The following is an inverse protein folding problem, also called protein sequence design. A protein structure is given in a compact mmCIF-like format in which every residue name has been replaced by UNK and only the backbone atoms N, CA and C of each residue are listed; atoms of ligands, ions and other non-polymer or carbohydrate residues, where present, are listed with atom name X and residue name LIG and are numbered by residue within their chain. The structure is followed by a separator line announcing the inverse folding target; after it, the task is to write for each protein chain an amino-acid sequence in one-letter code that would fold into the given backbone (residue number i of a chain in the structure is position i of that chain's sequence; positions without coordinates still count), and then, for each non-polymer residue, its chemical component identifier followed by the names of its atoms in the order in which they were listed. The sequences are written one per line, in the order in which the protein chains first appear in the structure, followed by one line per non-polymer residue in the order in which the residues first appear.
data_IF_573518899794
#
_entry.id   IF_573518899794
#
_cell.length_a   1.000
_cell.length_b   1.000
_cell.length_c   1.000
_cell.angle_alpha   90.00
_cell.angle_beta   90.00
_cell.angle_gamma   90.00
#
_symmetry.space_group_name_H-M   'P 1'
#
loop_
_entity.id
_entity.type
_entity.pdbx_description
1 polymer ?
#
# COMPACT_ATOMS: atom_id res chain seq x y z
N UNK A 1 12.86 14.04 -5.57
CA UNK A 1 11.24 13.88 -6.49
C UNK A 1 11.73 12.28 -6.62
N UNK A 2 10.48 11.45 -6.14
CA UNK A 2 10.89 10.21 -5.94
C UNK A 2 9.53 9.57 -7.57
N UNK A 3 10.33 8.55 -8.24
CA UNK A 3 9.77 7.64 -8.80
C UNK A 3 9.39 6.32 -8.73
N UNK A 4 8.03 5.68 -8.20
CA UNK A 4 7.94 4.35 -7.90
C UNK A 4 7.15 3.39 -9.10
N UNK A 5 7.69 2.45 -9.39
CA UNK A 5 7.17 0.85 -9.58
C UNK A 5 5.68 0.78 -9.05
N UNK A 6 4.60 0.31 -9.38
CA UNK A 6 3.47 0.22 -8.84
C UNK A 6 3.22 -1.56 -9.04
N UNK A 7 2.65 -2.23 -8.08
CA UNK A 7 2.25 -3.72 -8.00
C UNK A 7 1.03 -3.92 -8.46
N UNK A 8 0.36 -3.60 -9.57
CA UNK A 8 -1.14 -3.47 -9.75
C UNK A 8 -1.55 -4.25 -10.89
N UNK A 9 -0.75 -4.74 -12.34
CA UNK A 9 -1.57 -5.40 -13.44
C UNK A 9 -0.47 -6.02 -14.01
N UNK A 10 0.69 -6.00 -13.78
CA UNK A 10 1.63 -6.95 -14.56
C UNK A 10 2.41 -7.83 -13.48
N UNK A 11 4.06 -8.24 -14.42
CA UNK A 11 4.85 -9.04 -13.44
C UNK A 11 4.95 -8.82 -11.81
N UNK A 12 5.30 -7.28 -12.04
CA UNK A 12 5.71 -6.59 -10.81
C UNK A 12 4.96 -6.93 -9.71
N UNK A 13 3.98 -7.81 -10.05
CA UNK A 13 2.45 -7.89 -9.03
C UNK A 13 3.42 -9.40 -8.07
N UNK A 14 4.57 -9.86 -8.50
CA UNK A 14 5.11 -10.63 -8.01
C UNK A 14 6.28 -10.30 -7.07
N UNK A 15 6.42 -10.59 -5.70
CA UNK A 15 7.22 -9.36 -4.81
C UNK A 15 8.77 -9.99 -5.65
N UNK A 16 9.15 -11.37 -5.87
CA UNK A 16 10.44 -11.77 -6.18
C UNK A 16 11.13 -10.80 -8.02
N UNK A 17 9.97 -10.26 -8.58
CA UNK A 17 10.35 -9.68 -9.36
C UNK A 17 10.54 -7.95 -9.49
N UNK A 18 9.59 -7.24 -8.27
CA UNK A 18 9.53 -6.13 -8.25
C UNK A 18 11.04 -6.04 -7.35
N UNK A 19 11.36 -6.65 -6.30
CA UNK A 19 12.57 -6.81 -5.91
C UNK A 19 13.62 -6.65 -6.47
N UNK A 20 13.60 -7.51 -7.61
CA UNK A 20 14.86 -7.32 -8.74
C UNK A 20 14.73 -6.48 -9.37
N UNK A 21 13.70 -5.52 -9.91
CA UNK A 21 14.06 -4.20 -10.40
C UNK A 21 14.24 -2.67 -9.16
N UNK A 22 13.84 -2.58 -7.80
CA UNK A 22 14.01 -2.04 -7.11
C UNK A 22 15.65 -1.98 -6.87
N UNK A 23 16.09 -3.26 -6.50
CA UNK A 23 17.15 -3.52 -6.47
C UNK A 23 18.63 -3.37 -7.72
N UNK A 24 18.06 -3.57 -8.82
CA UNK A 24 18.56 -3.11 -9.63
C UNK A 24 18.73 -1.96 -10.39
N UNK A 25 17.78 -0.94 -9.67
CA UNK A 25 18.32 0.61 -9.99
C UNK A 25 18.84 1.36 -9.02
N UNK A 26 18.82 0.38 -7.69
CA UNK A 26 19.59 1.28 -6.46
C UNK A 26 19.49 2.60 -6.98
N UNK A 27 18.55 3.45 -6.43
CA UNK A 27 18.41 5.01 -6.46
C UNK A 27 18.00 5.48 -5.77
N UNK A 28 17.91 6.49 -4.83
CA UNK A 28 17.33 7.03 -3.63
C UNK A 28 16.25 8.05 -4.28
N UNK A 29 15.98 7.95 -5.52
CA UNK A 29 15.19 8.44 -6.14
C UNK A 29 13.42 7.67 -6.70
N UNK A 30 14.53 6.30 -6.22
CA UNK A 30 13.31 5.15 -6.74
C UNK A 30 12.57 4.80 -5.48
N UNK A 31 11.41 4.02 -5.55
CA UNK A 31 10.46 3.68 -4.46
C UNK A 31 9.35 2.56 -5.31
N UNK A 32 8.66 2.27 -5.03
CA UNK A 32 7.42 1.71 -4.50
C UNK A 32 6.13 2.54 -4.51
N UNK A 33 5.25 2.44 -5.48
CA UNK A 33 3.94 3.24 -5.48
C UNK A 33 2.97 1.53 -5.16
N UNK A 34 2.93 1.34 -4.04
CA UNK A 34 2.29 0.46 -3.70
C UNK A 34 1.00 0.79 -3.85
N UNK A 35 0.03 -0.69 -4.87
CA UNK A 35 -1.09 -0.94 -4.41
C UNK A 35 -1.62 -1.70 -3.06
N UNK A 36 -1.62 -0.96 -2.35
CA UNK A 36 -2.36 -2.11 -1.21
C UNK A 36 -3.21 -3.51 -1.50
N UNK A 37 -2.57 -4.75 -1.80
CA UNK A 37 -3.45 -5.80 -1.87
C UNK A 37 -3.22 -6.06 -3.40
N UNK A 38 -2.62 -5.43 -4.18
CA UNK A 38 -1.88 -5.58 -5.27
C UNK A 38 -0.89 -6.93 -5.59
N UNK A 39 -0.31 -7.82 -4.27
CA UNK A 39 0.42 -8.94 -4.59
C UNK A 39 0.02 -9.92 -4.93
N UNK A 40 0.30 -10.86 -5.73
CA UNK A 40 0.35 -12.11 -5.92
C UNK A 40 1.06 -13.29 -5.56
N UNK A 41 0.62 -14.42 -4.99
CA UNK A 41 0.82 -15.31 -4.37
C UNK A 41 0.04 -15.88 -3.00
N UNK A 42 0.26 -17.06 -2.39
CA UNK A 42 -0.18 -17.10 -1.39
C UNK A 42 -0.15 -16.46 -0.18
N UNK A 43 -1.15 -16.34 0.58
CA UNK A 43 -1.68 -15.43 1.71
C UNK A 43 -0.27 -15.12 2.55
N UNK A 44 0.51 -16.22 2.82
CA UNK A 44 1.57 -16.09 3.64
C UNK A 44 2.99 -15.40 2.77
N UNK A 45 2.69 -15.40 1.06
CA UNK A 45 3.94 -14.42 0.63
C UNK A 45 3.01 -13.81 -0.03
N UNK A 46 2.28 -12.94 0.33
CA UNK A 46 1.26 -11.65 0.10
C UNK A 46 1.72 -10.56 1.40
N UNK A 47 1.79 -11.55 2.71
CA UNK A 47 2.18 -11.28 3.57
C UNK A 47 3.53 -10.51 3.82
N UNK A 48 4.05 -11.38 3.52
CA UNK A 48 5.94 -10.89 3.52
C UNK A 48 6.01 -9.92 2.75
N UNK A 49 5.28 -9.81 1.29
CA UNK A 49 5.56 -9.02 0.66
C UNK A 49 5.00 -7.70 1.31
N UNK A 50 4.13 -7.67 1.77
CA UNK A 50 3.33 -6.18 2.57
C UNK A 50 4.36 -5.94 3.62
N UNK A 51 5.22 -6.84 4.44
CA UNK A 51 6.09 -6.05 5.53
C UNK A 51 7.08 -5.59 4.77
N UNK A 52 8.28 -6.53 3.59
CA UNK A 52 9.29 -6.07 2.80
C UNK A 52 9.11 -5.11 3.02
N UNK A 53 8.24 -4.73 1.56
CA UNK A 53 8.09 -3.40 0.50
C UNK A 53 7.70 -2.10 1.36
N UNK A 54 7.47 -2.18 2.91
CA UNK A 54 7.18 -0.71 3.31
C UNK A 54 8.05 0.11 3.53
N UNK A 55 9.39 -0.35 3.37
CA UNK A 55 10.60 0.24 3.79
C UNK A 55 10.79 0.94 2.19
N UNK A 56 10.48 0.73 1.23
CA UNK A 56 10.20 1.26 -0.50
C UNK A 56 9.23 1.61 -0.67
N UNK A 57 8.09 2.28 0.21
CA UNK A 57 7.09 2.81 -0.71
C UNK A 57 6.82 3.95 -0.22
N UNK A 58 7.23 4.69 -1.60
CA UNK A 58 7.08 6.14 -1.81
C UNK A 58 5.21 6.67 -1.89
N UNK A 59 4.38 5.94 -2.26
CA UNK A 59 3.21 6.61 -2.94
C UNK A 59 2.33 5.11 -2.34
N UNK A 60 0.79 5.32 -1.83
CA UNK A 60 0.07 4.03 -1.92
C UNK A 60 -1.15 4.43 -2.47
N UNK A 61 -1.47 2.92 -3.46
CA UNK A 61 -2.98 2.82 -3.70
C UNK A 61 -3.94 2.00 -2.28
N UNK A 62 -4.71 2.48 -2.07
CA UNK A 62 -5.55 1.80 -1.09
C UNK A 62 -6.77 1.42 -1.58
N UNK A 63 -6.49 -0.33 -1.93
CA UNK A 63 -7.93 -0.68 -2.53
C UNK A 63 -9.20 -0.46 -1.80
N UNK A 64 -10.44 -0.49 -2.45
CA UNK A 64 -11.98 -0.69 -1.50
C UNK A 64 -11.89 -1.85 -0.84
N UNK A 65 -10.98 -3.02 -1.35
CA UNK A 65 -11.60 -4.62 -0.41
C UNK A 65 -10.77 -4.34 0.60
N UNK A 66 -9.23 -3.50 1.04
CA UNK A 66 -8.49 -3.12 1.74
C UNK A 66 -9.62 -2.58 2.92
N UNK A 67 -10.39 -1.39 2.82
CA UNK A 67 -11.06 -0.64 3.25
C UNK A 67 -11.83 -1.05 3.69
N UNK A 68 -12.66 -2.44 3.74
CA UNK A 68 -13.10 -3.36 3.89
C UNK A 68 -13.03 -4.58 4.91
N UNK A 69 -11.82 -5.02 4.94
CA UNK A 69 -11.44 -5.78 5.30
C UNK A 69 -10.06 -5.80 6.71
N UNK A 70 -8.74 -5.98 5.98
CA UNK A 70 -7.70 -5.54 6.81
C UNK A 70 -7.05 -4.76 6.66
N UNK A 71 -7.29 -3.23 6.69
CA UNK A 71 -7.11 -1.94 6.75
C UNK A 71 -5.89 -1.64 7.62
N UNK A 72 -6.42 -2.13 9.07
CA UNK A 72 -5.28 -1.12 10.06
C UNK A 72 -3.96 -2.17 9.81
N UNK A 73 -4.13 -3.83 9.92
CA UNK A 73 -3.14 -4.92 9.86
C UNK A 73 -1.93 -3.97 8.41
N UNK A 74 -2.69 -3.91 7.35
CA UNK A 74 -1.62 -3.28 5.69
C UNK A 74 -1.25 -1.85 6.49
N UNK A 75 -1.93 -1.21 7.02
CA UNK A 75 -1.47 0.18 7.16
C UNK A 75 -0.55 0.16 8.47
N UNK A 76 -0.41 -0.44 9.49
CA UNK A 76 0.48 -0.62 10.58
C UNK A 76 1.55 -1.24 10.31
N UNK A 77 2.18 -1.80 8.91
CA UNK A 77 3.33 -1.98 8.12
C UNK A 77 3.92 -0.88 7.62
N UNK A 78 3.07 -0.14 7.39
CA UNK A 78 3.71 1.08 6.81
C UNK A 78 4.19 2.04 8.20
N UNK A 79 2.81 2.42 8.93
CA UNK A 79 3.57 2.86 10.19
C UNK A 79 4.35 2.53 10.93
N UNK A 80 4.92 1.17 11.19
CA UNK A 80 5.79 0.53 11.87
C UNK A 80 7.48 1.14 11.53
N UNK A 81 7.59 1.31 10.21
CA UNK A 81 8.77 2.02 9.40
C UNK A 81 8.92 2.77 9.03
N UNK A 82 7.49 3.97 9.87
CA UNK A 82 7.80 5.15 9.94
C UNK A 82 7.18 6.11 8.45
N UNK A 83 6.42 5.57 7.72
CA UNK A 83 6.31 6.06 6.27
C UNK A 83 6.32 7.35 6.66
N UNK A 84 6.50 8.18 5.71
CA UNK A 84 6.15 9.65 5.26
C UNK A 84 5.16 10.49 4.04
N UNK A 85 5.26 9.30 3.35
CA UNK A 85 4.05 10.11 2.55
C UNK A 85 2.77 9.72 1.89
N UNK A 86 1.99 10.33 1.41
CA UNK A 86 0.68 10.29 1.65
C UNK A 86 -0.34 8.55 1.90
N UNK A 87 -1.15 8.58 2.27
CA UNK A 87 -2.09 7.18 2.52
C UNK A 87 -3.00 7.84 1.41
N UNK A 88 -2.88 7.85 0.05
CA UNK A 88 -3.95 8.14 -0.87
C UNK A 88 -4.59 6.15 -0.88
N UNK A 89 -6.11 7.37 -1.47
CA UNK A 89 -7.16 5.75 -1.56
C UNK A 89 -7.51 5.80 -3.24
N UNK A 90 -7.22 4.75 -3.54
CA UNK A 90 -8.09 4.34 -4.91
C UNK A 90 -9.35 3.74 -4.93
N UNK A 91 -10.36 4.09 -5.85
CA UNK A 91 -11.70 3.60 -5.92
C UNK A 91 -11.84 3.30 -7.63
N UNK A 92 -12.04 2.56 -7.95
CA UNK A 92 -12.17 2.14 -9.21
C UNK A 92 -13.20 1.23 -9.92
N UNK A 93 -14.02 1.46 -9.55
CA UNK A 93 -15.29 0.62 -9.64
C UNK A 93 -16.54 1.05 -10.38
N UNK A 94 -16.27 2.38 -11.00
CA UNK A 94 -17.54 3.31 -11.69
C UNK A 94 -18.17 3.53 -11.46
N UNK A 95 -18.27 3.32 -10.02
CA UNK A 95 -20.15 3.37 -9.49
C UNK A 95 -20.21 4.60 -8.21
N UNK A 96 -20.60 5.57 -8.08
CA UNK A 96 -20.46 6.62 -6.82
C UNK A 96 -19.53 6.93 -6.62
N UNK A 97 -18.22 7.14 -7.12
CA UNK A 97 -16.78 7.43 -7.35
C UNK A 97 -16.69 8.37 -5.96
N UNK A 98 -17.00 9.85 -5.89
CA UNK A 98 -17.16 10.09 -4.96
C UNK A 98 -17.68 10.09 -3.37
N UNK A 99 -18.42 9.57 -3.62
CA UNK A 99 -19.15 8.93 -1.82
C UNK A 99 -18.27 7.99 -1.25
N UNK A 100 -17.82 6.55 -2.25
CA UNK A 100 -16.87 5.47 -1.96
C UNK A 100 -15.58 6.39 -1.48
N UNK A 101 -14.96 6.56 -2.25
CA UNK A 101 -13.70 8.06 -1.53
C UNK A 101 -13.72 8.66 -0.63
N UNK A 102 -14.60 9.06 -0.28
CA UNK A 102 -15.27 9.73 0.86
C UNK A 102 -15.50 8.89 2.36
N UNK A 103 -16.05 7.65 1.89
CA UNK A 103 -16.11 6.58 2.62
C UNK A 103 -14.76 5.97 3.06
N UNK A 104 -13.74 5.38 1.85
CA UNK A 104 -12.43 5.30 1.93
C UNK A 104 -11.30 5.91 3.07
N UNK A 105 -11.64 7.07 2.68
CA UNK A 105 -10.98 7.97 3.61
C UNK A 105 -11.24 8.56 5.00
N UNK A 106 -12.64 8.23 5.17
CA UNK A 106 -13.11 8.20 6.44
C UNK A 106 -11.97 7.26 7.30
N UNK A 107 -12.31 5.73 6.96
CA UNK A 107 -11.81 4.12 7.60
C UNK A 107 -10.10 4.68 7.17
N UNK A 108 -9.50 5.26 6.44
CA UNK A 108 -8.17 5.16 6.56
C UNK A 108 -8.13 6.26 8.10
N UNK A 109 -8.24 7.57 7.43
CA UNK A 109 -8.24 8.38 8.85
C UNK A 109 -8.47 7.58 11.10
N UNK A 110 -9.39 6.80 10.56
CA UNK A 110 -9.63 6.13 11.90
C UNK A 110 -8.66 5.31 12.41
N UNK A 111 -7.44 4.29 11.01
CA UNK A 111 -7.18 3.43 11.47
C UNK A 111 -5.90 4.33 11.97
N UNK A 112 -5.32 4.99 11.28
CA UNK A 112 -4.30 6.20 11.63
C UNK A 112 -4.46 7.12 12.49
N UNK A 113 -5.30 7.04 12.89
CA UNK A 113 -6.06 7.49 14.81
C UNK A 113 -5.56 6.87 15.60
N UNK A 114 -6.12 5.57 15.14
CA UNK A 114 -5.87 4.30 16.21
C UNK A 114 -4.82 4.23 16.60
N UNK A 115 -3.53 4.16 15.33
CA UNK A 115 -2.29 3.64 15.24
C UNK A 115 -2.01 4.82 16.15
N UNK A 116 -1.85 6.02 16.24
CA UNK A 116 -1.34 7.36 16.31
C UNK A 116 -1.87 7.10 18.66
N UNK A 117 -2.64 6.64 18.53
CA UNK A 117 -3.58 6.74 19.92
C UNK A 117 -3.15 5.73 21.16
N UNK A 118 -2.52 4.68 19.79
CA UNK A 118 -2.44 3.03 20.43
C UNK A 118 -3.79 2.67 21.23
N UNK A 119 -4.56 2.79 20.22
CA UNK A 119 -5.80 1.89 20.37
C UNK A 119 -5.79 0.85 19.01
N UNK A 120 -5.37 0.28 18.58
CA UNK A 120 -5.12 -0.67 17.73
C UNK A 120 -5.54 -2.36 18.43
#
# INVERSE_FOLDING_TARGET
FLVGIENHWGPERTWQNLKQVYEAVDHPGFGVSCHIGGWAGTPEEVAEADRLVASWVSHTHIAWNICEGNLMAKLKNLWNVGYKGYYSVEHHSAKNEYREVAIQLTKVRDVLDKLHTGND
#
